data_IF_440603427501
#
_entry.id   IF_440603427501
#
_cell.length_a   1.000
_cell.length_b   1.000
_cell.length_c   1.000
_cell.angle_alpha   90.00
_cell.angle_beta   90.00
_cell.angle_gamma   90.00
#
_symmetry.space_group_name_H-M   'P 1'
#
loop_
_entity.id
_entity.type
_entity.pdbx_description
1 polymer ?
#
# COMPACT_ATOMS: atom_id res chain seq x y z
N UNK A 1 -14.76 -58.00 -8.83
CA UNK A 1 -13.83 -57.97 -7.60
C UNK A 1 -13.94 -56.78 -6.79
N UNK A 2 -14.77 -55.92 -7.43
CA UNK A 2 -14.80 -54.45 -6.43
C UNK A 2 -16.18 -54.16 -5.46
N UNK A 3 -16.88 -55.17 -6.03
CA UNK A 3 -18.48 -55.49 -5.09
C UNK A 3 -17.76 -55.72 -3.86
N UNK A 4 -17.02 -56.50 -3.62
CA UNK A 4 -16.98 -56.77 -1.95
C UNK A 4 -16.34 -55.85 -1.33
N UNK A 5 -15.42 -55.19 -1.96
CA UNK A 5 -14.67 -53.94 -1.15
C UNK A 5 -15.32 -53.21 -0.86
N UNK A 6 -16.25 -52.83 -2.08
CA UNK A 6 -17.18 -51.38 -1.66
C UNK A 6 -18.05 -51.89 -0.92
N UNK A 7 -18.87 -53.42 -0.41
CA UNK A 7 -19.86 -53.48 0.16
C UNK A 7 -18.88 -53.22 1.83
N UNK A 8 -17.57 -53.51 2.02
CA UNK A 8 -16.93 -54.17 3.41
C UNK A 8 -17.20 -52.62 3.87
N UNK A 9 -16.26 -51.33 2.68
CA UNK A 9 -15.83 -49.94 2.92
C UNK A 9 -17.35 -49.31 3.27
N UNK A 10 -18.57 -49.70 2.60
CA UNK A 10 -19.67 -48.73 3.27
C UNK A 10 -20.32 -49.79 4.39
N UNK A 11 -20.12 -51.18 4.83
CA UNK A 11 -20.81 -51.27 5.83
C UNK A 11 -19.68 -50.82 7.31
N UNK A 12 -18.57 -51.18 7.13
CA UNK A 12 -17.73 -50.43 7.98
C UNK A 12 -17.60 -48.48 7.99
N UNK A 13 -18.25 -48.09 7.07
CA UNK A 13 -18.70 -46.50 7.36
C UNK A 13 -20.29 -46.31 7.70
N UNK A 14 -21.32 -47.40 7.61
CA UNK A 14 -22.56 -47.09 7.82
C UNK A 14 -23.01 -45.85 8.91
N UNK A 15 -22.65 -46.06 10.40
CA UNK A 15 -22.48 -45.46 10.98
C UNK A 15 -22.80 -43.78 10.91
N UNK A 16 -21.21 -43.48 10.05
CA UNK A 16 -21.04 -42.14 9.74
C UNK A 16 -21.68 -41.79 8.69
N UNK A 17 -22.41 -42.54 7.93
CA UNK A 17 -23.01 -41.92 6.67
C UNK A 17 -24.21 -41.77 7.13
N UNK A 18 -24.55 -42.71 8.15
CA UNK A 18 -26.49 -42.19 8.52
C UNK A 18 -26.09 -40.87 9.26
N UNK A 19 -24.98 -40.75 10.01
CA UNK A 19 -24.89 -39.52 10.78
C UNK A 19 -24.71 -38.24 10.02
N UNK A 20 -23.95 -38.59 8.79
CA UNK A 20 -23.81 -37.18 7.66
C UNK A 20 -25.63 -37.03 6.87
N UNK A 21 -26.21 -38.55 7.19
CA UNK A 21 -27.77 -38.16 5.98
C UNK A 21 -28.58 -37.48 7.34
N UNK A 22 -28.62 -38.00 8.31
CA UNK A 22 -29.57 -37.39 9.19
C UNK A 22 -29.12 -36.06 9.58
N UNK A 23 -27.49 -35.50 10.15
CA UNK A 23 -26.97 -34.18 10.39
C UNK A 23 -27.06 -33.14 9.29
N UNK A 24 -26.28 -33.92 8.07
CA UNK A 24 -25.77 -32.92 6.94
C UNK A 24 -27.05 -32.38 5.97
N UNK A 25 -28.10 -32.84 5.90
CA UNK A 25 -29.20 -32.33 5.04
C UNK A 25 -29.96 -30.98 5.67
N UNK A 26 -29.64 -30.78 7.17
CA UNK A 26 -30.18 -29.37 7.80
C UNK A 26 -28.86 -28.46 7.53
N UNK A 27 -27.91 -29.08 8.32
CA UNK A 27 -26.53 -28.11 7.81
C UNK A 27 -26.27 -27.28 6.26
N UNK A 28 -26.30 -28.45 5.29
CA UNK A 28 -26.32 -28.10 3.84
C UNK A 28 -27.61 -26.65 3.75
N UNK A 29 -28.61 -27.16 4.13
CA UNK A 29 -30.04 -26.04 4.11
C UNK A 29 -29.77 -24.93 4.84
N UNK A 30 -28.94 -24.72 6.09
CA UNK A 30 -28.65 -23.81 6.57
C UNK A 30 -27.51 -22.87 5.99
N UNK A 31 -26.31 -23.85 5.11
CA UNK A 31 -25.50 -22.94 4.31
C UNK A 31 -25.78 -22.54 3.37
N UNK A 32 -26.58 -23.26 2.44
CA UNK A 32 -27.32 -22.69 1.33
C UNK A 32 -27.81 -21.42 1.57
N UNK A 33 -29.06 -21.58 2.64
CA UNK A 33 -29.51 -20.31 2.82
C UNK A 33 -28.87 -19.11 3.09
N UNK A 34 -27.96 -19.39 4.15
CA UNK A 34 -26.79 -18.48 4.12
C UNK A 34 -26.35 -17.58 3.21
N UNK A 35 -25.85 -18.52 2.34
CA UNK A 35 -24.92 -18.49 1.03
C UNK A 35 -26.35 -17.58 -0.15
N UNK A 36 -27.27 -17.73 -0.23
CA UNK A 36 -28.36 -17.62 -1.00
C UNK A 36 -28.48 -15.78 -0.54
N UNK A 37 -28.89 -15.69 1.11
CA UNK A 37 -29.24 -14.49 1.58
C UNK A 37 -28.06 -13.46 1.63
N UNK A 38 -26.52 -14.04 1.65
CA UNK A 38 -25.39 -13.34 1.62
C UNK A 38 -24.58 -12.83 0.45
N UNK A 39 -25.75 -13.60 -0.57
CA UNK A 39 -24.78 -13.84 -1.81
C UNK A 39 -23.85 -12.69 -2.52
N UNK A 40 -24.84 -11.06 -2.27
CA UNK A 40 -23.95 -10.26 -2.61
C UNK A 40 -22.93 -9.85 -1.87
N UNK A 41 -23.23 -9.49 -0.44
CA UNK A 41 -22.56 -8.47 0.41
C UNK A 41 -21.38 -9.62 0.76
N UNK A 42 -21.48 -11.25 0.51
CA UNK A 42 -20.08 -12.35 0.47
C UNK A 42 -19.26 -12.01 -0.31
N UNK A 43 -20.20 -11.71 -1.35
CA UNK A 43 -18.99 -11.21 -3.09
C UNK A 43 -18.44 -10.34 -3.20
N UNK A 44 -18.98 -8.94 -2.48
CA UNK A 44 -18.45 -7.67 -2.82
C UNK A 44 -17.11 -8.05 -1.20
N UNK A 45 -17.05 -8.36 -0.20
CA UNK A 45 -16.51 -8.94 0.76
C UNK A 45 -15.18 -9.31 0.29
N UNK A 46 -15.62 -10.79 -0.42
CA UNK A 46 -14.04 -11.96 -0.81
C UNK A 46 -13.51 -10.71 -2.31
N UNK A 47 -13.98 -10.29 -3.03
CA UNK A 47 -13.76 -8.95 -4.84
C UNK A 47 -13.12 -8.16 -3.58
N UNK A 48 -13.72 -7.43 -2.21
CA UNK A 48 -12.32 -6.50 -1.37
C UNK A 48 -11.13 -6.98 -1.33
N UNK A 49 -11.63 -8.21 -0.47
CA UNK A 49 -10.06 -9.10 0.14
C UNK A 49 -9.23 -10.01 -1.07
N UNK A 50 -9.97 -10.32 -1.68
CA UNK A 50 -8.35 -11.00 -3.14
C UNK A 50 -7.68 -9.33 -3.87
N UNK A 51 -8.70 -8.43 -3.87
CA UNK A 51 -8.04 -7.05 -4.60
C UNK A 51 -7.07 -6.64 -3.61
N UNK A 52 -7.39 -6.48 -2.34
CA UNK A 52 -6.40 -6.45 -1.50
C UNK A 52 -4.87 -7.10 -0.76
N UNK A 53 -5.30 -8.57 -1.25
CA UNK A 53 -4.25 -9.42 -1.60
C UNK A 53 -3.63 -9.34 -2.44
N UNK A 54 -4.27 -9.20 -3.84
CA UNK A 54 -3.01 -8.62 -4.77
C UNK A 54 -2.23 -7.43 -4.83
N UNK A 55 -3.13 -6.57 -4.16
CA UNK A 55 -1.91 -5.35 -3.38
C UNK A 55 -0.83 -5.98 -2.88
N UNK A 56 -1.11 -6.30 -2.01
CA UNK A 56 -0.24 -6.56 -0.79
C UNK A 56 0.61 -7.76 -1.48
N UNK A 57 0.54 -8.71 -2.26
CA UNK A 57 1.20 -9.85 -2.74
C UNK A 57 2.27 -9.22 -3.74
N UNK A 58 1.93 -7.80 -4.71
CA UNK A 58 3.01 -7.51 -5.14
C UNK A 58 4.05 -6.28 -4.63
N UNK A 59 3.16 -5.95 -3.57
CA UNK A 59 4.48 -4.93 -3.04
C UNK A 59 5.31 -5.96 -1.87
N UNK A 60 5.04 -7.28 -1.65
CA UNK A 60 5.96 -8.01 -0.92
C UNK A 60 7.47 -7.48 -0.92
N UNK A 61 7.68 -7.14 -1.98
CA UNK A 61 9.48 -7.28 -1.59
C UNK A 61 9.58 -5.33 -0.99
N UNK A 62 8.46 -4.67 -1.52
CA UNK A 62 8.71 -2.93 -0.45
C UNK A 62 8.93 -3.23 0.93
N UNK A 63 7.21 -4.48 1.36
CA UNK A 63 7.37 -4.79 2.57
C UNK A 63 8.23 -5.32 3.28
N UNK A 64 9.05 -6.35 2.81
CA UNK A 64 10.37 -6.91 3.24
C UNK A 64 11.59 -6.09 3.42
N UNK A 65 11.57 -4.97 2.58
CA UNK A 65 12.22 -3.43 2.75
C UNK A 65 12.22 -2.73 4.01
N UNK A 66 10.69 -2.82 3.90
CA UNK A 66 10.49 -2.31 4.99
C UNK A 66 10.76 -2.86 6.70
N UNK A 67 10.89 -3.85 6.80
CA UNK A 67 10.57 -4.75 7.78
C UNK A 67 12.40 -5.22 8.69
N UNK A 68 12.93 -5.01 7.11
CA UNK A 68 14.26 -5.34 7.27
C UNK A 68 15.10 -4.19 7.49
N UNK A 69 14.77 -2.93 7.28
CA UNK A 69 15.55 -1.83 7.30
C UNK A 69 15.25 -0.63 9.07
N UNK A 70 13.42 -1.23 8.89
CA UNK A 70 13.21 -0.70 10.01
C UNK A 70 13.68 -0.53 11.44
N UNK A 71 14.18 -1.71 11.92
CA UNK A 71 14.81 -1.85 13.41
C UNK A 71 16.35 -1.05 12.89
N UNK A 72 17.21 -1.09 11.72
CA UNK A 72 18.17 -0.38 11.66
C UNK A 72 17.86 1.08 11.57
N UNK A 73 16.70 1.56 11.15
CA UNK A 73 16.60 2.95 10.91
C UNK A 73 16.17 3.30 12.54
N UNK A 74 15.74 3.10 13.40
CA UNK A 74 15.17 3.20 14.98
C UNK A 74 16.76 2.90 15.51
N UNK A 75 17.59 2.08 15.52
CA UNK A 75 18.66 2.27 15.93
C UNK A 75 19.96 3.11 15.30
N UNK A 76 19.59 3.62 14.62
CA UNK A 76 20.38 4.88 13.99
C UNK A 76 20.32 6.14 14.89
N UNK A 77 18.89 6.37 15.11
CA UNK A 77 18.43 7.66 15.91
C UNK A 77 19.30 7.81 16.98
N UNK A 78 19.65 6.59 17.59
CA UNK A 78 20.79 7.19 18.82
C UNK A 78 22.18 7.24 18.47
N UNK A 79 22.39 7.28 17.27
CA UNK A 79 23.91 7.65 17.05
C UNK A 79 23.88 9.15 16.79
N UNK A 80 22.87 10.03 16.54
CA UNK A 80 22.38 11.31 16.37
C UNK A 80 21.72 12.33 17.81
N UNK A 81 21.19 11.23 18.49
CA UNK A 81 20.62 11.70 19.89
C UNK A 81 21.40 10.68 20.68
N UNK A 82 22.69 10.96 21.23
CA UNK A 82 23.59 10.48 21.90
C UNK A 82 23.62 10.54 23.52
N UNK A 83 23.24 9.50 24.24
CA UNK A 83 23.36 10.04 25.74
C UNK A 83 24.77 10.22 26.47
N UNK A 84 25.32 11.57 26.79
CA UNK A 84 26.28 11.82 27.40
C UNK A 84 26.19 12.61 28.36
N UNK A 85 27.31 11.97 29.71
CA UNK A 85 26.35 12.65 30.79
C UNK A 85 25.29 12.93 31.36
N UNK A 86 24.77 11.67 31.37
CA UNK A 86 22.98 12.13 31.69
C UNK A 86 21.85 12.45 30.62
N UNK A 87 22.51 13.46 29.72
CA UNK A 87 21.92 14.17 29.12
C UNK A 87 22.02 13.98 27.76
N UNK A 88 20.81 14.13 27.03
CA UNK A 88 20.87 13.24 25.34
C UNK A 88 21.27 14.90 24.66
N UNK A 89 22.42 14.15 24.01
CA UNK A 89 22.82 15.46 23.83
C UNK A 89 22.40 15.38 21.38
N UNK A 90 22.22 16.11 20.66
CA UNK A 90 21.92 15.73 19.06
C UNK A 90 23.25 16.52 17.86
N UNK A 91 24.11 15.71 17.74
CA UNK A 91 25.10 15.91 16.90
C UNK A 91 25.20 15.75 15.42
N UNK A 92 24.90 17.29 15.58
CA UNK A 92 25.03 17.59 13.69
C UNK A 92 26.51 17.91 13.08
N UNK A 93 27.23 16.85 11.82
CA UNK A 93 27.75 17.41 11.47
C UNK A 93 27.22 18.21 9.59
N UNK A 94 28.15 18.83 9.47
CA UNK A 94 27.66 19.42 8.39
C UNK A 94 28.51 18.27 7.55
N UNK A 95 28.16 17.35 6.59
CA UNK A 95 29.26 16.80 6.12
C UNK A 95 28.59 17.00 4.35
N UNK A 96 29.54 18.00 3.27
CA UNK A 96 29.24 18.40 2.17
C UNK A 96 29.97 16.93 1.17
N UNK A 97 28.62 16.08 0.58
CA UNK A 97 29.27 15.04 -0.05
C UNK A 97 28.69 15.64 -1.70
N UNK A 98 29.25 15.64 -2.40
CA UNK A 98 29.38 15.96 -3.61
C UNK A 98 29.50 14.89 -4.88
N UNK A 99 29.78 13.59 -4.32
CA UNK A 99 29.07 12.51 -5.81
C UNK A 99 27.62 11.45 -4.65
N UNK A 100 26.89 11.38 -5.58
CA UNK A 100 26.63 12.04 -6.66
C UNK A 100 26.30 13.25 -7.04
N UNK A 101 26.29 14.13 -7.94
CA UNK A 101 26.19 15.74 -7.86
C UNK A 101 24.29 15.83 -7.43
N UNK A 102 24.21 17.27 -6.44
CA UNK A 102 22.85 17.91 -6.24
C UNK A 102 22.28 17.50 -7.23
N UNK A 103 20.50 17.76 -6.99
CA UNK A 103 19.64 17.96 -8.47
C UNK A 103 19.49 19.03 -8.41
N UNK A 104 19.37 20.00 -9.91
CA UNK A 104 19.09 21.02 -10.26
C UNK A 104 18.16 21.03 -10.71
N UNK A 105 17.75 19.86 -11.77
CA UNK A 105 16.80 20.20 -12.39
C UNK A 105 15.16 19.86 -11.62
N UNK A 106 13.76 20.98 -12.04
CA UNK A 106 12.42 20.84 -11.28
C UNK A 106 12.53 21.64 -10.12
N UNK A 107 13.96 22.31 -9.67
CA UNK A 107 13.94 23.58 -8.80
C UNK A 107 14.28 25.07 -9.96
N UNK A 108 13.67 25.81 -9.50
CA UNK A 108 13.79 27.01 -10.01
C UNK A 108 14.43 28.03 -9.60
N UNK A 109 15.61 28.10 -10.26
CA UNK A 109 16.67 29.24 -9.35
C UNK A 109 16.42 30.50 -9.64
N UNK A 110 15.62 31.51 -10.26
CA UNK A 110 14.82 32.76 -9.91
C UNK A 110 13.87 32.71 -8.75
N UNK A 111 13.92 31.45 -8.06
CA UNK A 111 12.51 31.77 -7.13
C UNK A 111 13.55 31.27 -5.75
N UNK A 112 15.08 30.97 -5.65
CA UNK A 112 16.00 31.02 -5.21
C UNK A 112 16.15 32.67 -4.29
N UNK A 113 16.28 32.60 -2.72
CA UNK A 113 16.14 33.45 -2.24
C UNK A 113 17.18 34.06 -1.28
N UNK A 114 17.24 35.20 -1.36
CA UNK A 114 18.88 35.58 -0.28
C UNK A 114 18.84 35.38 1.08
N UNK A 115 19.62 34.42 2.01
CA UNK A 115 19.29 34.14 3.17
C UNK A 115 18.84 35.28 4.44
N UNK A 116 19.41 36.45 3.59
CA UNK A 116 18.59 37.64 4.83
C UNK A 116 17.39 38.47 4.19
N UNK A 117 16.30 37.67 3.07
CA UNK A 117 15.17 38.11 3.21
C UNK A 117 14.59 36.74 3.99
N UNK A 118 13.54 37.53 5.03
CA UNK A 118 13.18 36.98 6.32
C UNK A 118 11.55 36.62 5.48
N UNK A 119 10.78 37.29 4.73
CA UNK A 119 9.38 37.55 4.39
C UNK A 119 9.01 36.35 3.97
N UNK A 120 7.45 36.03 4.14
CA UNK A 120 6.93 34.75 4.03
C UNK A 120 6.84 34.62 2.86
N UNK A 121 7.22 33.54 2.42
CA UNK A 121 6.60 33.12 0.81
C UNK A 121 5.57 31.71 0.40
N UNK A 122 4.96 31.70 -0.06
CA UNK A 122 4.11 30.46 -0.55
C UNK A 122 4.94 29.28 -0.46
N UNK A 123 4.64 28.26 -0.37
CA UNK A 123 5.09 26.67 -0.68
C UNK A 123 5.52 26.62 -2.05
N UNK A 124 6.61 26.14 -2.72
CA UNK A 124 6.87 25.84 -4.09
C UNK A 124 6.21 24.36 -3.96
N UNK A 125 4.74 24.02 -4.46
CA UNK A 125 4.24 22.62 -3.97
C UNK A 125 4.98 21.88 -5.70
N UNK A 126 5.60 22.26 -6.56
CA UNK A 126 5.85 21.74 -7.58
C UNK A 126 7.28 21.66 -8.13
N UNK A 127 8.12 21.85 -6.74
CA UNK A 127 9.38 22.05 -6.64
C UNK A 127 9.27 20.30 -6.43
N UNK A 128 10.40 19.57 -7.03
CA UNK A 128 10.70 18.10 -7.33
C UNK A 128 11.88 18.03 -7.97
N UNK A 129 12.79 16.82 -7.84
CA UNK A 129 14.02 16.66 -8.54
C UNK A 129 13.60 15.98 -9.77
N UNK A 130 13.57 16.41 -10.94
CA UNK A 130 13.09 16.02 -12.01
C UNK A 130 13.86 15.15 -12.75
N UNK A 131 15.83 15.05 -11.84
CA UNK A 131 16.26 14.12 -12.95
C UNK A 131 16.42 12.74 -12.80
N UNK A 132 17.10 11.91 -13.42
CA UNK A 132 17.06 9.99 -13.19
C UNK A 132 17.60 9.78 -12.19
N UNK A 133 17.43 8.82 -11.28
CA UNK A 133 18.25 8.35 -9.95
C UNK A 133 19.36 7.93 -10.72
N UNK A 134 19.79 7.77 -11.43
CA UNK A 134 21.14 7.10 -11.80
C UNK A 134 21.95 8.40 -12.46
N UNK A 135 21.66 9.51 -12.44
CA UNK A 135 22.56 10.70 -12.73
C UNK A 135 22.85 11.38 -11.67
N UNK A 136 22.04 11.74 -10.30
CA UNK A 136 21.58 12.26 -9.20
C UNK A 136 21.18 11.85 -7.93
N UNK A 137 21.59 11.83 -6.92
CA UNK A 137 20.92 11.38 -5.61
C UNK A 137 19.27 11.75 -5.65
N UNK A 138 18.94 11.53 -6.39
CA UNK A 138 17.05 11.97 -6.98
C UNK A 138 16.83 10.78 -6.05
N UNK A 139 15.98 11.16 -4.68
CA UNK A 139 15.09 10.45 -3.69
C UNK A 139 13.94 10.93 -3.96
N UNK A 140 12.94 9.77 -3.38
CA UNK A 140 11.45 9.96 -3.33
C UNK A 140 10.61 8.90 -4.14
N UNK A 141 9.19 9.37 -4.18
CA UNK A 141 8.40 7.89 -4.12
C UNK A 141 8.61 7.83 -6.11
N UNK A 142 8.89 8.78 -6.76
CA UNK A 142 9.07 8.63 -7.96
C UNK A 142 10.04 7.80 -8.79
N UNK A 143 10.93 7.73 -7.68
CA UNK A 143 12.27 6.39 -7.87
C UNK A 143 11.51 5.52 -7.53
N UNK A 144 10.91 4.83 -6.99
CA UNK A 144 10.53 3.80 -6.19
C UNK A 144 10.61 2.87 -7.19
N UNK A 145 11.13 1.32 -6.92
CA UNK A 145 10.19 0.70 -7.71
C UNK A 145 8.97 0.17 -7.61
N UNK A 146 8.26 0.62 -8.69
CA UNK A 146 6.64 0.03 -8.95
C UNK A 146 6.33 -0.86 -9.34
N UNK A 147 5.19 -1.91 -8.39
CA UNK A 147 4.32 -2.77 -8.50
C UNK A 147 4.47 -3.19 -9.82
N UNK A 148 3.53 -3.42 -10.80
CA UNK A 148 3.37 -3.10 -12.15
C UNK A 148 1.70 -3.35 -11.73
N UNK A 149 0.72 -2.67 -11.76
CA UNK A 149 -0.76 -2.81 -11.25
C UNK A 149 -1.17 -4.49 -12.42
N UNK A 150 -1.35 -5.41 -12.84
CA UNK A 150 -2.30 -6.69 -12.86
C UNK A 150 -3.72 -6.30 -12.69
N UNK A 151 -3.93 -5.55 -11.55
CA UNK A 151 -5.29 -5.04 -11.53
C UNK A 151 -6.00 -4.02 -12.26
N UNK A 152 -7.27 -4.58 -12.31
CA UNK A 152 -8.41 -3.73 -13.56
C UNK A 152 -7.87 -2.55 -12.60
N UNK A 153 -7.71 -1.46 -14.30
CA UNK A 153 -7.35 0.00 -13.77
C UNK A 153 -8.63 0.22 -13.13
N UNK A 154 -8.77 1.26 -11.99
CA UNK A 154 -10.08 2.09 -11.47
C UNK A 154 -10.46 2.37 -12.55
N UNK A 155 -11.83 1.89 -12.57
CA UNK A 155 -12.80 2.86 -13.53
C UNK A 155 -13.38 4.11 -13.45
N UNK A 156 -13.10 4.37 -12.35
CA UNK A 156 -13.36 5.74 -11.96
C UNK A 156 -12.81 6.41 -10.68
N UNK A 157 -11.85 7.67 -10.67
CA UNK A 157 -11.83 8.35 -9.59
C UNK A 157 -12.81 9.06 -8.66
N UNK A 158 -12.71 9.41 -7.81
CA UNK A 158 -13.82 10.39 -6.57
C UNK A 158 -13.52 11.53 -5.78
N UNK A 159 -13.98 12.60 -6.05
CA UNK A 159 -12.93 13.75 -5.89
C UNK A 159 -14.21 14.27 -4.37
N UNK A 160 -13.36 13.71 -3.00
CA UNK A 160 -14.10 13.96 -1.95
C UNK A 160 -14.31 15.49 -1.67
N UNK A 161 -13.53 16.58 -2.53
CA UNK A 161 -13.79 17.85 -2.52
C UNK A 161 -14.76 18.60 -2.76
N UNK A 162 -14.79 17.80 -4.08
CA UNK A 162 -15.80 18.58 -5.50
C UNK A 162 -17.23 17.60 -5.66
N UNK A 163 -16.78 16.32 -5.32
CA UNK A 163 -18.37 15.51 -4.80
C UNK A 163 -18.67 14.85 -6.34
N UNK A 164 -16.94 14.87 -7.39
CA UNK A 164 -17.62 14.51 -8.54
C UNK A 164 -16.64 13.28 -8.89
N UNK A 165 -17.43 12.07 -9.26
CA UNK A 165 -16.81 11.29 -10.40
C UNK A 165 -16.47 11.11 -11.43
N UNK A 166 -15.13 10.80 -11.28
CA UNK A 166 -14.42 10.87 -13.07
C UNK A 166 -14.26 9.53 -13.59
N UNK A 167 -15.00 9.04 -14.76
CA UNK A 167 -14.99 7.74 -15.74
C UNK A 167 -13.54 7.72 -16.53
N UNK A 168 -12.96 6.61 -16.18
CA UNK A 168 -11.39 6.32 -16.47
C UNK A 168 -11.60 5.34 -18.56
N UNK A 169 -12.62 6.10 -19.09
CA UNK A 169 -12.96 5.36 -20.10
C UNK A 169 -11.99 5.84 -21.18
N UNK A 170 -10.83 6.04 -21.18
CA UNK A 170 -9.63 6.07 -21.88
C UNK A 170 -8.69 5.36 -21.75
N UNK A 171 -8.77 4.22 -22.73
CA UNK A 171 -7.65 3.24 -22.89
C UNK A 171 -6.63 3.17 -21.45
N UNK A 172 -6.19 1.69 -21.59
CA UNK A 172 -5.37 1.52 -20.31
C UNK A 172 -4.15 1.69 -20.80
N UNK A 173 -3.90 2.98 -20.36
CA UNK A 173 -2.43 3.11 -20.49
C UNK A 173 -1.35 2.12 -19.57
N UNK A 174 -0.58 2.12 -19.96
CA UNK A 174 -0.14 0.75 -19.25
C UNK A 174 0.97 1.56 -18.13
N UNK A 175 0.69 2.82 -18.29
CA UNK A 175 1.25 3.79 -17.37
C UNK A 175 0.24 4.74 -16.55
N UNK A 176 -0.88 4.07 -16.12
CA UNK A 176 -1.32 4.66 -14.98
C UNK A 176 -0.01 4.74 -13.81
N UNK A 177 0.41 5.48 -13.80
CA UNK A 177 1.42 5.54 -12.63
C UNK A 177 0.41 6.04 -11.45
N UNK A 178 0.39 5.08 -10.50
CA UNK A 178 -0.11 5.23 -9.05
C UNK A 178 1.49 5.94 -8.71
N UNK A 179 0.90 7.46 -8.72
CA UNK A 179 2.01 8.62 -8.05
C UNK A 179 1.32 9.01 -6.35
N UNK A 180 0.77 8.26 -5.64
CA UNK A 180 -0.04 8.12 -4.40
C UNK A 180 -0.97 8.95 -4.49
N UNK A 181 -2.09 8.40 -5.09
CA UNK A 181 -3.31 9.05 -5.59
C UNK A 181 -4.47 9.25 -4.31
N UNK A 182 -3.64 8.89 -3.04
CA UNK A 182 -4.17 9.67 -1.45
C UNK A 182 -4.26 11.32 -1.99
N UNK A 183 -3.58 11.85 -2.50
CA UNK A 183 -3.76 13.12 -2.86
C UNK A 183 -4.64 13.54 -3.75
N UNK A 184 -4.91 13.03 -4.68
CA UNK A 184 -6.02 13.12 -5.40
C UNK A 184 -7.52 13.09 -4.01
N UNK A 185 -7.51 11.65 -3.08
CA UNK A 185 -8.51 11.20 -2.64
C UNK A 185 -8.42 12.21 -1.42
N UNK A 186 -7.54 12.64 -0.97
CA UNK A 186 -7.51 13.28 0.46
C UNK A 186 -7.20 14.45 0.52
N UNK A 187 -6.71 15.09 -1.00
CA UNK A 187 -6.12 16.85 -0.52
C UNK A 187 -4.69 16.71 0.05
N UNK A 188 -4.75 18.59 -0.02
CA UNK A 188 -3.02 18.09 1.42
C UNK A 188 -2.79 18.02 1.73
N UNK A 189 -3.50 17.53 2.68
CA UNK A 189 -3.46 16.45 4.15
C UNK A 189 -3.52 15.21 4.31
N UNK A 190 -2.91 15.05 2.85
CA UNK A 190 -3.26 12.95 1.95
C UNK A 190 -2.22 12.27 3.23
N UNK A 191 -1.36 12.87 3.79
CA UNK A 191 -0.05 12.32 4.33
C UNK A 191 -0.71 11.97 5.87
N UNK A 192 -1.70 12.92 6.17
CA UNK A 192 -1.97 12.45 7.64
C UNK A 192 -2.61 11.20 7.31
N UNK A 193 -3.50 11.19 6.58
CA UNK A 193 -4.01 9.41 6.30
C UNK A 193 -3.14 8.48 6.74
N UNK A 194 -2.17 8.65 6.01
CA UNK A 194 -0.89 7.30 6.38
C UNK A 194 -0.77 6.77 7.64
N UNK A 195 -0.96 8.13 8.89
CA UNK A 195 -0.37 7.72 9.92
C UNK A 195 -1.53 7.94 11.23
N UNK A 196 -3.12 8.50 10.07
CA UNK A 196 -4.39 8.08 11.34
C UNK A 196 -5.26 6.88 11.04
N UNK A 197 -5.08 6.23 10.12
CA UNK A 197 -6.25 5.00 9.51
C UNK A 197 -6.21 4.16 10.09
N UNK A 198 -4.84 3.13 10.19
CA UNK A 198 -4.46 2.51 11.46
C UNK A 198 -5.55 2.56 12.72
N UNK A 199 -5.83 3.38 13.23
CA UNK A 199 -6.08 3.93 14.63
C UNK A 199 -8.11 3.94 14.33
N UNK A 200 -8.55 3.71 13.01
CA UNK A 200 -10.22 3.23 13.08
C UNK A 200 -10.51 2.41 12.49
#
# INVERSE_FOLDING_TARGET
QNLALFSGVVADNDASLRALIDNGSATANELRTFLETNQVDLGELINKLVTTGEVVVKHLPGIRQILVLYPYEVASGYTVAAKSGGVYNARFGFIFNSIPPVCDKGYNPSQWRSPLDRGDKPMDVTAHCAEPASKTNARGAQNAPRAGADYRAPVATYDLGTGRTTWTDQDPSSDVAYDGGAAQLYGEDSWSSLLLKPAM
#
